data_IF_061570610233
#
_entry.id   IF_061570610233
#
_cell.length_a   1.000
_cell.length_b   1.000
_cell.length_c   1.000
_cell.angle_alpha   90.00
_cell.angle_beta   90.00
_cell.angle_gamma   90.00
#
_symmetry.space_group_name_H-M   'P 1'
#
loop_
_entity.id
_entity.type
_entity.pdbx_description
1 polymer ?
#
# COMPACT_ATOMS: atom_id res chain seq x y z
N UNK A 1 -42.13 -14.32 8.82
CA UNK A 1 -40.45 -13.36 9.40
C UNK A 1 -40.04 -12.34 8.18
N UNK A 2 -40.49 -10.87 8.73
CA UNK A 2 -39.71 -9.93 7.88
C UNK A 2 -38.24 -10.08 8.35
N UNK A 3 -37.28 -9.76 6.74
CA UNK A 3 -35.62 -9.57 7.07
C UNK A 3 -35.77 -8.61 7.80
N UNK A 4 -34.33 -8.58 8.35
CA UNK A 4 -34.05 -7.10 8.89
C UNK A 4 -33.53 -6.21 7.40
N UNK A 5 -33.99 -4.28 7.55
CA UNK A 5 -33.71 -3.64 6.44
C UNK A 5 -31.93 -4.22 6.31
N UNK A 6 -30.77 -4.08 7.28
CA UNK A 6 -29.53 -4.94 6.45
C UNK A 6 -29.38 -5.80 5.63
N UNK A 7 -30.42 -6.98 5.52
CA UNK A 7 -30.52 -8.51 5.28
C UNK A 7 -30.52 -8.29 3.24
N UNK A 8 -32.16 -7.20 3.40
CA UNK A 8 -32.76 -6.63 2.05
C UNK A 8 -31.03 -6.09 1.46
N UNK A 9 -30.31 -4.85 1.87
CA UNK A 9 -29.46 -4.08 1.28
C UNK A 9 -28.21 -5.11 1.55
N UNK A 10 -27.92 -5.74 2.02
CA UNK A 10 -26.95 -7.07 1.28
C UNK A 10 -27.27 -7.94 0.46
N UNK A 11 -28.84 -8.29 0.04
CA UNK A 11 -29.12 -9.40 -0.83
C UNK A 11 -28.93 -8.35 -2.19
N UNK A 12 -29.25 -7.39 -1.90
CA UNK A 12 -29.08 -6.04 -3.33
C UNK A 12 -27.65 -6.05 -3.94
N UNK A 13 -27.18 -5.91 -2.92
CA UNK A 13 -25.57 -5.99 -3.11
C UNK A 13 -24.93 -6.79 -3.93
N UNK A 14 -25.36 -8.21 -3.32
CA UNK A 14 -24.81 -9.22 -3.84
C UNK A 14 -25.62 -9.35 -5.16
N UNK A 15 -26.97 -8.99 -5.06
CA UNK A 15 -27.21 -9.30 -6.74
C UNK A 15 -26.42 -8.55 -8.07
N UNK A 16 -26.04 -7.29 -7.18
CA UNK A 16 -25.05 -6.11 -8.19
C UNK A 16 -23.95 -6.88 -8.24
N UNK A 17 -23.55 -7.18 -7.49
CA UNK A 17 -21.86 -8.07 -7.44
C UNK A 17 -22.08 -9.14 -8.88
N UNK A 18 -23.24 -9.67 -8.91
CA UNK A 18 -23.44 -11.50 -9.25
C UNK A 18 -23.39 -10.90 -10.95
N UNK A 19 -24.36 -10.01 -11.12
CA UNK A 19 -25.07 -9.52 -12.61
C UNK A 19 -24.06 -8.42 -13.39
N UNK A 20 -23.20 -7.42 -12.46
CA UNK A 20 -23.17 -5.91 -13.26
C UNK A 20 -21.59 -5.82 -13.13
N UNK A 21 -21.01 -6.84 -12.74
CA UNK A 21 -19.37 -6.84 -11.84
C UNK A 21 -18.45 -7.56 -12.10
N UNK A 22 -19.25 -8.79 -13.56
CA UNK A 22 -18.21 -9.72 -13.66
C UNK A 22 -16.56 -9.36 -13.75
N UNK A 23 -16.27 -7.85 -14.42
CA UNK A 23 -15.45 -7.72 -15.10
C UNK A 23 -14.23 -6.31 -13.94
N UNK A 24 -14.69 -6.78 -13.18
CA UNK A 24 -14.03 -5.45 -11.93
C UNK A 24 -13.49 -6.38 -10.89
N UNK A 25 -12.51 -7.03 -10.56
CA UNK A 25 -11.96 -7.95 -10.10
C UNK A 25 -10.28 -7.00 -9.61
N UNK A 26 -10.50 -7.47 -8.03
CA UNK A 26 -9.47 -6.75 -7.26
C UNK A 26 -8.97 -7.63 -6.38
N UNK A 27 -7.60 -7.79 -6.47
CA UNK A 27 -6.37 -8.85 -5.58
C UNK A 27 -6.30 -8.20 -4.35
N UNK A 28 -6.87 -8.46 -3.39
CA UNK A 28 -6.70 -7.99 -1.64
C UNK A 28 -5.64 -9.08 -1.03
N UNK A 29 -4.22 -8.44 -0.51
CA UNK A 29 -3.17 -9.22 0.14
C UNK A 29 -2.86 -8.44 1.01
N UNK A 30 -2.72 -9.38 2.59
CA UNK A 30 -2.49 -9.09 3.80
C UNK A 30 -1.79 -10.15 4.32
N UNK A 31 -0.24 -10.02 4.66
CA UNK A 31 0.43 -10.85 5.45
C UNK A 31 0.36 -11.73 4.03
N UNK A 32 0.19 -13.16 5.00
CA UNK A 32 0.03 -14.06 3.68
C UNK A 32 -1.29 -14.62 3.38
N UNK A 33 -2.47 -14.00 3.73
CA UNK A 33 -3.56 -14.08 2.74
C UNK A 33 -3.97 -13.60 1.32
N UNK A 34 -4.84 -13.73 1.00
CA UNK A 34 -5.07 -13.54 -0.92
C UNK A 34 -6.11 -13.20 -0.62
N UNK A 35 -6.92 -12.72 -1.22
CA UNK A 35 -8.25 -13.02 -1.59
C UNK A 35 -8.87 -11.85 -3.10
N UNK A 36 -9.57 -12.60 -3.83
CA UNK A 36 -10.24 -11.77 -5.11
C UNK A 36 -11.45 -11.29 -4.24
N UNK A 37 -11.57 -9.93 -4.51
CA UNK A 37 -12.88 -9.09 -4.48
C UNK A 37 -13.37 -8.46 -5.33
N UNK A 38 -14.83 -8.63 -5.98
CA UNK A 38 -15.50 -7.86 -6.96
C UNK A 38 -15.70 -6.61 -6.91
N UNK A 39 -14.85 -5.47 -7.32
CA UNK A 39 -14.93 -3.96 -6.86
C UNK A 39 -15.96 -2.73 -7.59
N UNK A 40 -16.28 -2.41 -7.25
CA UNK A 40 -16.88 -1.08 -8.28
C UNK A 40 -15.85 -0.10 -8.04
N UNK A 41 -15.53 0.35 -9.52
CA UNK A 41 -14.68 1.72 -9.33
C UNK A 41 -15.43 3.11 -9.67
N UNK A 42 -15.40 3.23 -8.30
CA UNK A 42 -16.08 5.13 -8.37
C UNK A 42 -14.56 5.26 -7.88
N UNK A 43 -14.05 6.43 -9.32
CA UNK A 43 -12.93 7.00 -8.83
C UNK A 43 -13.61 7.92 -8.62
N UNK A 44 -13.69 8.77 -6.98
CA UNK A 44 -13.81 10.00 -6.23
C UNK A 44 -12.51 10.22 -6.32
N UNK A 45 -11.89 10.96 -6.55
CA UNK A 45 -10.43 11.59 -5.73
C UNK A 45 -11.20 12.18 -4.63
N UNK A 46 -10.35 11.13 -3.36
CA UNK A 46 -10.49 12.11 -2.17
C UNK A 46 -9.56 13.03 -2.04
N UNK A 47 -10.57 14.18 -1.74
CA UNK A 47 -10.16 15.57 -1.85
C UNK A 47 -9.09 15.68 -0.76
N UNK A 48 -9.36 14.82 0.77
CA UNK A 48 -8.64 15.16 2.05
C UNK A 48 -7.68 14.57 2.35
N UNK A 49 -6.88 13.06 1.59
CA UNK A 49 -5.92 12.38 2.11
C UNK A 49 -4.72 12.30 1.55
N UNK A 50 -3.57 13.40 1.45
CA UNK A 50 -2.49 13.07 1.19
C UNK A 50 -1.82 12.22 1.67
N UNK A 51 -1.52 10.77 1.49
CA UNK A 51 -0.68 10.32 2.53
C UNK A 51 0.47 10.04 1.40
N UNK A 52 1.46 9.39 2.22
CA UNK A 52 2.89 9.17 2.05
C UNK A 52 3.33 8.88 0.80
N UNK A 53 2.23 8.13 -0.14
CA UNK A 53 2.46 7.57 -1.70
C UNK A 53 1.13 8.64 -2.82
N UNK A 54 1.22 9.57 -2.03
CA UNK A 54 0.46 10.59 -3.23
C UNK A 54 -1.16 10.67 -2.75
N UNK A 55 -2.14 11.30 -3.38
CA UNK A 55 -3.72 11.45 -3.50
C UNK A 55 -3.89 9.89 -3.80
N UNK A 56 -5.07 9.77 -2.73
CA UNK A 56 -5.79 8.44 -2.31
C UNK A 56 -7.03 8.72 -3.73
N UNK A 57 -7.30 7.56 -4.18
CA UNK A 57 -8.13 6.98 -5.05
C UNK A 57 -8.95 6.10 -3.80
N UNK A 58 -10.36 6.47 -3.92
CA UNK A 58 -11.70 5.73 -3.50
C UNK A 58 -12.50 5.16 -4.20
N UNK A 59 -12.27 3.59 -4.06
CA UNK A 59 -12.90 2.28 -4.61
C UNK A 59 -14.13 1.43 -3.73
N UNK A 60 -15.11 1.32 -3.82
CA UNK A 60 -16.48 0.83 -3.45
C UNK A 60 -15.99 -0.49 -4.13
N UNK A 61 -15.74 -1.30 -2.62
CA UNK A 61 -15.60 -2.73 -2.57
C UNK A 61 -16.87 -3.63 -2.49
N UNK A 62 -17.70 -3.84 -2.90
CA UNK A 62 -18.85 -4.40 -2.46
C UNK A 62 -18.62 -6.58 -2.37
N UNK A 63 -17.58 -5.96 -1.06
CA UNK A 63 -17.74 -7.48 -0.73
C UNK A 63 -18.22 -7.96 0.53
N UNK A 64 -18.78 -9.14 1.01
CA UNK A 64 -19.53 -9.29 2.05
C UNK A 64 -17.60 -9.49 3.20
N UNK A 65 -18.36 -8.99 4.46
CA UNK A 65 -17.01 -8.94 5.39
C UNK A 65 -16.34 -10.42 5.56
N UNK A 66 -16.91 -11.38 5.11
CA UNK A 66 -16.87 -13.04 5.24
C UNK A 66 -15.61 -13.48 4.13
N UNK A 67 -15.28 -12.48 2.79
CA UNK A 67 -15.28 -13.10 1.56
C UNK A 67 -13.32 -12.49 1.99
N UNK A 68 -13.13 -10.76 2.65
CA UNK A 68 -11.81 -10.98 3.22
C UNK A 68 -12.17 -9.95 4.24
N UNK A 69 -11.84 -11.02 5.20
CA UNK A 69 -12.04 -10.04 6.68
C UNK A 69 -11.42 -9.13 7.31
N UNK A 70 -9.72 -9.19 7.09
CA UNK A 70 -8.88 -8.69 7.20
C UNK A 70 -8.54 -7.13 6.42
N UNK A 71 -9.31 -6.97 5.61
CA UNK A 71 -8.46 -5.81 4.77
C UNK A 71 -8.65 -4.90 6.11
N UNK A 72 -6.96 -3.92 6.14
CA UNK A 72 -6.59 -2.89 6.64
C UNK A 72 -5.97 -1.80 6.03
N UNK A 73 -5.93 -0.96 6.61
CA UNK A 73 -4.44 0.01 6.17
C UNK A 73 -3.43 -0.77 6.21
N UNK A 74 -3.02 -0.52 5.30
CA UNK A 74 -1.31 -1.22 5.10
C UNK A 74 -1.37 -2.49 3.78
N UNK A 75 -2.87 -3.00 3.71
CA UNK A 75 -2.83 -4.44 2.58
C UNK A 75 -2.71 -3.61 1.26
N UNK A 76 -1.91 -4.92 0.39
CA UNK A 76 -2.00 -4.39 -1.13
C UNK A 76 -3.30 -4.95 -1.27
N UNK A 77 -3.48 -3.52 -2.69
CA UNK A 77 -4.30 -4.36 -3.74
C UNK A 77 -4.03 -4.14 -5.02
N UNK A 78 -4.50 -5.29 -5.83
CA UNK A 78 -3.73 -5.38 -7.24
C UNK A 78 -5.40 -5.15 -7.98
N UNK A 79 -5.39 -4.46 -8.83
CA UNK A 79 -6.57 -4.12 -9.83
C UNK A 79 -5.82 -4.57 -11.28
N UNK A 80 -6.23 -5.00 -12.18
CA UNK A 80 -5.57 -5.49 -13.46
C UNK A 80 -3.22 -5.09 -13.32
N UNK A 81 -2.98 -4.49 -14.21
CA UNK A 81 -1.61 -4.04 -13.62
C UNK A 81 -1.39 -3.32 -12.59
N UNK A 82 -1.83 -2.60 -11.89
CA UNK A 82 -1.70 -1.39 -10.78
C UNK A 82 -1.74 -2.34 -9.71
N UNK A 83 -0.80 -2.12 -8.84
CA UNK A 83 -0.31 -2.41 -7.47
C UNK A 83 -0.29 -1.17 -6.77
N UNK A 84 -1.16 -1.30 -5.89
CA UNK A 84 -1.91 -0.05 -4.72
C UNK A 84 -1.39 -0.48 -3.03
N UNK A 85 -1.82 0.73 -2.33
CA UNK A 85 -1.51 -0.03 -0.82
C UNK A 85 -3.07 0.47 -0.37
N UNK A 86 -3.43 -0.13 0.18
CA UNK A 86 -4.60 0.18 1.09
C UNK A 86 -4.34 1.50 2.42
N UNK A 87 -4.89 2.71 1.52
CA UNK A 87 -5.01 3.74 2.90
C UNK A 87 -5.80 4.28 4.04
N UNK A 88 -7.34 3.84 3.56
CA UNK A 88 -8.49 4.03 4.53
C UNK A 88 -9.21 2.39 4.09
N UNK A 89 -9.75 2.36 5.07
CA UNK A 89 -11.24 1.10 5.28
C UNK A 89 -12.52 2.15 5.70
N UNK A 90 -13.58 2.33 4.98
CA UNK A 90 -14.53 2.31 5.67
C UNK A 90 -15.67 1.36 5.17
N UNK A 91 -16.43 1.09 5.83
CA UNK A 91 -17.97 -0.62 6.08
C UNK A 91 -19.13 0.80 5.90
N UNK A 92 -19.89 0.68 5.08
CA UNK A 92 -21.34 0.97 5.08
C UNK A 92 -21.98 0.79 6.11
N UNK A 93 -23.22 1.32 6.86
CA UNK A 93 -24.29 1.09 7.99
C UNK A 93 -24.51 -0.05 7.92
N UNK A 94 -24.61 -1.03 6.82
CA UNK A 94 -25.21 -2.28 6.58
C UNK A 94 -24.09 -2.88 6.57
N UNK A 95 -23.04 -2.99 6.29
CA UNK A 95 -21.90 -3.88 6.74
C UNK A 95 -22.06 -4.63 5.42
N UNK A 96 -22.60 -4.08 4.18
CA UNK A 96 -22.72 -4.88 2.65
C UNK A 96 -21.66 -4.30 2.39
N UNK A 97 -21.02 -3.17 2.69
CA UNK A 97 -19.67 -2.89 1.08
C UNK A 97 -19.07 -1.94 1.95
N UNK A 98 -17.71 -2.08 1.36
CA UNK A 98 -16.40 -1.34 1.71
C UNK A 98 -16.49 -0.11 0.81
N UNK A 99 -15.64 0.74 1.57
CA UNK A 99 -14.85 1.96 0.65
C UNK A 99 -13.64 1.79 1.43
N UNK A 100 -12.51 1.43 0.12
CA UNK A 100 -11.14 1.57 0.21
C UNK A 100 -10.77 2.62 -0.51
N UNK A 101 -9.60 3.36 0.15
CA UNK A 101 -8.84 4.64 -0.11
C UNK A 101 -7.51 3.35 -0.42
N UNK A 102 -7.02 3.96 -2.24
CA UNK A 102 -6.06 3.51 -2.44
C UNK A 102 -4.83 4.38 -2.88
N UNK A 103 -3.87 4.04 -2.45
CA UNK A 103 -3.04 4.95 -3.39
C UNK A 103 -2.35 4.96 -4.31
N UNK A 104 -1.89 5.84 -5.23
CA UNK A 104 -1.20 5.52 -6.51
C UNK A 104 -0.51 4.46 -6.98
N UNK A 105 -0.48 4.17 -8.29
CA UNK A 105 -0.06 2.86 -8.41
C UNK A 105 1.53 2.73 -8.05
N UNK A 106 1.87 1.87 -7.41
CA UNK A 106 3.32 1.06 -6.86
C UNK A 106 4.09 0.58 -8.17
N UNK A 107 5.41 0.58 -8.05
CA UNK A 107 6.34 -0.46 -9.00
C UNK A 107 6.43 -1.57 -7.72
N UNK A 108 6.35 -3.51 -7.94
CA UNK A 108 7.07 -3.80 -7.37
C UNK A 108 8.79 -3.95 -8.27
N UNK A 109 9.41 -3.96 -7.19
CA UNK A 109 10.64 -4.11 -7.38
C UNK A 109 11.22 -5.25 -6.48
N UNK A 110 12.13 -6.26 -7.10
CA UNK A 110 13.54 -6.65 -6.54
C UNK A 110 14.77 -5.68 -5.84
N UNK A 111 14.43 -5.39 -4.16
CA UNK A 111 15.39 -4.74 -3.66
C UNK A 111 16.60 -5.07 -3.15
N UNK A 112 17.25 -5.05 -2.40
CA UNK A 112 18.59 -5.28 -1.54
C UNK A 112 18.60 -4.40 -0.53
N UNK A 113 18.27 -4.63 0.68
CA UNK A 113 18.56 -3.60 1.86
C UNK A 113 19.68 -3.92 2.95
N UNK A 114 20.80 -3.14 2.99
CA UNK A 114 21.83 -3.51 3.74
C UNK A 114 21.71 -2.60 5.42
N UNK A 115 22.45 -2.78 6.05
CA UNK A 115 22.62 -2.17 7.20
C UNK A 115 23.29 -2.78 8.50
N UNK A 116 23.21 -2.23 9.80
CA UNK A 116 24.38 -2.78 10.68
C UNK A 116 23.24 -2.34 12.11
N UNK A 117 23.07 -3.87 12.87
CA UNK A 117 22.13 -4.13 14.11
C UNK A 117 23.25 -4.53 14.76
N UNK A 118 23.49 -3.58 15.59
CA UNK A 118 25.10 -3.25 16.71
C UNK A 118 26.07 -3.73 15.92
N UNK A 119 26.71 -5.30 16.17
CA UNK A 119 28.19 -5.38 15.52
C UNK A 119 27.92 -6.50 14.31
N UNK A 120 26.38 -6.78 14.24
CA UNK A 120 26.32 -7.53 13.03
C UNK A 120 25.86 -6.60 11.80
N UNK A 121 26.26 -7.28 10.37
CA UNK A 121 25.88 -6.21 9.04
C UNK A 121 25.17 -7.33 8.45
N UNK A 122 23.93 -6.66 8.01
CA UNK A 122 22.82 -7.25 7.26
C UNK A 122 22.71 -6.56 6.03
N UNK A 123 22.71 -7.85 5.00
CA UNK A 123 22.60 -7.94 3.74
C UNK A 123 21.36 -8.65 3.26
N UNK A 124 20.26 -7.98 2.76
CA UNK A 124 19.30 -9.20 2.80
C UNK A 124 18.09 -8.57 1.16
N UNK A 125 18.15 -9.55 0.92
CA UNK A 125 16.88 -9.23 -0.66
C UNK A 125 15.36 -9.68 -0.26
N UNK A 126 14.67 -8.58 -0.72
CA UNK A 126 13.72 -8.23 -0.37
C UNK A 126 12.98 -7.70 -1.31
N UNK A 127 11.57 -8.18 -1.40
CA UNK A 127 10.82 -7.37 -2.51
C UNK A 127 10.06 -6.27 -1.67
N UNK A 128 9.93 -5.27 -2.76
CA UNK A 128 9.56 -3.96 -1.93
C UNK A 128 8.20 -3.31 -3.38
N UNK A 129 7.82 -2.26 -2.92
CA UNK A 129 6.67 -1.81 -3.70
C UNK A 129 7.35 -0.25 -3.71
N UNK A 130 7.13 0.43 -4.46
CA UNK A 130 7.94 1.97 -4.77
C UNK A 130 6.91 2.73 -5.90
N UNK A 131 7.48 4.65 -5.09
CA UNK A 131 6.79 5.06 -5.94
C UNK A 131 7.89 6.07 -6.15
N UNK A 132 8.59 6.52 -7.22
CA UNK A 132 9.63 8.02 -6.63
C UNK A 132 8.31 9.51 -6.39
N UNK A 133 9.46 10.27 -6.14
CA UNK A 133 8.53 11.87 -5.55
C UNK A 133 9.31 12.43 -6.62
N UNK A 134 9.89 12.06 -7.45
CA UNK A 134 10.55 12.82 -7.91
C UNK A 134 12.06 13.21 -8.16
N UNK A 135 12.52 14.42 -8.33
CA UNK A 135 14.15 15.34 -8.46
C UNK A 135 13.63 16.28 -7.20
N UNK A 136 14.16 16.44 -6.25
CA UNK A 136 14.24 17.89 -5.50
C UNK A 136 15.69 18.36 -5.11
N UNK A 137 15.62 19.84 -5.67
CA UNK A 137 17.01 20.58 -5.40
C UNK A 137 17.20 20.83 -4.07
N UNK A 138 17.88 20.56 -2.98
CA UNK A 138 18.66 20.76 -1.57
C UNK A 138 19.76 21.78 -2.05
N UNK A 139 18.72 23.02 -1.22
CA UNK A 139 20.08 24.34 -1.37
C UNK A 139 20.75 24.12 0.28
N UNK A 140 21.99 24.26 0.66
CA UNK A 140 22.56 23.98 1.96
C UNK A 140 23.65 25.42 1.61
N UNK A 141 23.69 26.16 2.81
CA UNK A 141 24.21 27.38 2.86
C UNK A 141 25.63 27.14 2.85
N UNK A 142 26.32 28.27 1.77
CA UNK A 142 27.58 27.96 1.29
C UNK A 142 27.90 26.61 0.28
N UNK A 143 26.86 25.81 -0.29
CA UNK A 143 27.29 24.51 -0.79
C UNK A 143 26.62 24.93 -2.24
N UNK A 144 27.01 24.33 -3.38
CA UNK A 144 26.12 24.02 -4.67
C UNK A 144 25.30 23.37 -4.55
N UNK A 145 23.89 23.67 -4.81
CA UNK A 145 22.99 22.58 -5.27
C UNK A 145 23.29 21.49 -5.46
N UNK A 146 22.50 20.61 -4.74
CA UNK A 146 22.75 19.10 -4.74
C UNK A 146 21.16 18.57 -5.10
N UNK A 147 21.10 17.85 -6.55
CA UNK A 147 19.78 17.32 -6.55
C UNK A 147 19.87 15.85 -6.03
N UNK A 148 18.64 16.06 -5.06
CA UNK A 148 18.13 14.32 -4.41
C UNK A 148 16.75 13.83 -5.52
N UNK A 149 17.12 12.61 -5.10
CA UNK A 149 16.07 11.67 -6.09
C UNK A 149 15.09 11.20 -4.76
N UNK A 150 14.20 11.40 -4.09
CA UNK A 150 13.44 10.68 -3.23
C UNK A 150 12.33 9.56 -3.82
N UNK A 151 12.38 8.40 -2.90
CA UNK A 151 11.45 7.44 -2.96
C UNK A 151 10.68 7.24 -1.64
N UNK A 152 9.47 6.88 -1.80
CA UNK A 152 8.61 6.05 -1.16
C UNK A 152 8.69 4.65 -1.02
N UNK A 153 8.73 3.71 -0.10
CA UNK A 153 9.35 2.36 -0.54
C UNK A 153 8.43 1.81 0.31
N UNK A 154 7.72 1.01 0.41
CA UNK A 154 6.53 -0.02 1.18
C UNK A 154 7.47 -1.43 1.22
N UNK A 155 7.39 -1.76 2.37
CA UNK A 155 8.23 -3.34 2.51
C UNK A 155 7.74 -4.09 3.42
N UNK A 156 6.96 -5.08 2.99
CA UNK A 156 5.80 -5.63 3.70
C UNK A 156 6.86 -6.50 5.09
N UNK A 157 6.22 -6.53 6.17
CA UNK A 157 6.66 -6.79 7.89
C UNK A 157 7.01 -8.19 7.26
N UNK A 158 6.63 -9.18 6.80
CA UNK A 158 7.00 -11.00 6.88
C UNK A 158 8.32 -10.73 6.10
N UNK A 159 9.03 -10.04 5.69
CA UNK A 159 10.59 -10.02 4.68
C UNK A 159 11.42 -10.08 5.89
N UNK A 160 10.71 -9.72 7.32
CA UNK A 160 11.76 -9.23 8.62
C UNK A 160 12.07 -9.37 9.52
N UNK A 161 10.90 -10.52 9.98
CA UNK A 161 11.04 -11.39 11.34
C UNK A 161 12.52 -11.98 11.41
N UNK A 162 13.42 -12.31 10.89
CA UNK A 162 14.77 -13.05 11.35
C UNK A 162 15.67 -12.37 11.22
N UNK A 163 15.80 -10.98 10.62
CA UNK A 163 16.90 -10.13 10.42
C UNK A 163 16.57 -8.36 10.83
N UNK A 164 15.78 -8.76 11.72
CA UNK A 164 15.48 -7.28 12.58
C UNK A 164 14.80 -6.13 11.34
N UNK A 165 13.99 -4.93 12.05
CA UNK A 165 13.46 -3.76 11.28
C UNK A 165 14.18 -2.91 10.65
N UNK A 166 14.01 -2.25 9.27
CA UNK A 166 14.10 -1.33 8.37
C UNK A 166 14.96 -0.50 9.82
N UNK A 167 15.78 -0.31 8.92
CA UNK A 167 16.25 1.52 10.35
C UNK A 167 16.02 2.72 9.52
N UNK A 168 16.14 3.79 10.14
CA UNK A 168 17.61 4.85 9.52
C UNK A 168 18.57 4.81 9.13
N UNK A 169 18.70 5.23 8.08
CA UNK A 169 20.21 4.85 7.91
C UNK A 169 20.80 3.69 7.53
N UNK A 170 19.96 2.61 7.18
CA UNK A 170 20.15 1.57 6.38
C UNK A 170 20.45 2.24 4.74
N UNK A 171 20.75 1.08 3.92
CA UNK A 171 21.10 1.64 2.76
C UNK A 171 19.79 0.66 1.97
N UNK A 172 19.15 1.03 0.97
CA UNK A 172 18.11 -0.07 0.16
C UNK A 172 18.49 0.73 -1.33
N UNK A 173 18.60 -0.90 -2.57
CA UNK A 173 19.37 -0.66 -3.48
C UNK A 173 18.62 -1.48 -4.44
N UNK A 174 17.79 -0.81 -5.49
CA UNK A 174 16.65 -1.59 -6.06
C UNK A 174 17.12 -0.31 -7.80
N UNK A 175 16.82 -0.94 -8.93
CA UNK A 175 16.51 -0.55 -10.08
C UNK A 175 17.84 0.13 -10.50
N UNK A 176 19.25 -0.45 -9.82
CA UNK A 176 20.61 0.47 -10.14
C UNK A 176 21.00 1.37 -9.11
N UNK A 177 20.14 1.46 -8.83
CA UNK A 177 20.19 3.18 -7.74
C UNK A 177 20.52 2.50 -6.08
N UNK A 178 21.23 3.47 -5.62
CA UNK A 178 21.70 3.07 -3.76
C UNK A 178 21.17 4.21 -3.04
N UNK A 179 20.49 4.24 -2.17
CA UNK A 179 19.76 5.39 -1.32
C UNK A 179 19.85 4.85 -0.17
N UNK A 180 19.94 6.28 1.12
CA UNK A 180 19.74 5.58 2.09
C UNK A 180 18.51 6.07 3.11
N UNK A 181 17.92 4.86 3.65
CA UNK A 181 16.44 5.24 4.37
C UNK A 181 16.99 6.59 5.13
N UNK A 182 15.65 7.46 5.32
CA UNK A 182 15.99 8.60 5.96
C UNK A 182 14.02 8.32 7.04
N UNK A 183 13.59 7.89 6.75
CA UNK A 183 12.33 8.02 7.70
C UNK A 183 11.70 6.05 7.48
N UNK A 184 11.10 5.72 8.33
CA UNK A 184 10.36 4.77 8.55
C UNK A 184 9.37 4.70 9.75
N UNK A 185 8.53 3.78 9.10
CA UNK A 185 7.28 4.02 9.83
C UNK A 185 6.35 2.30 9.38
N UNK A 186 6.13 2.08 10.66
CA UNK A 186 5.07 0.57 10.72
C UNK A 186 3.82 1.66 10.45
N UNK A 187 3.42 0.59 9.57
CA UNK A 187 1.68 0.85 9.16
C UNK A 187 1.16 -0.50 8.77
N UNK A 188 0.50 -1.12 10.38
CA UNK A 188 -0.52 -2.23 10.10
C UNK A 188 1.28 -3.06 9.59
N UNK A 189 0.84 -3.88 8.69
CA UNK A 189 1.93 -5.06 8.73
C UNK A 189 2.86 -4.73 7.54
N UNK A 190 2.88 -3.21 7.36
CA UNK A 190 4.04 -2.72 6.01
C UNK A 190 5.13 -1.80 6.90
N UNK A 191 6.28 -1.73 6.47
CA UNK A 191 6.74 -0.56 6.77
C UNK A 191 6.71 0.35 5.45
N UNK A 192 6.50 1.73 5.76
CA UNK A 192 6.54 2.69 4.39
C UNK A 192 7.81 3.46 4.84
N UNK A 193 8.80 3.32 3.79
CA UNK A 193 10.38 3.99 3.90
C UNK A 193 10.55 4.86 3.01
N UNK A 194 10.97 6.14 3.47
CA UNK A 194 11.53 7.28 2.54
C UNK A 194 12.89 7.45 2.20
N UNK A 195 13.56 6.79 1.01
CA UNK A 195 14.52 6.69 0.93
C UNK A 195 15.20 7.52 -0.68
N UNK A 196 16.57 8.01 -0.33
CA UNK A 196 16.67 9.22 -1.00
C UNK A 196 18.56 8.87 -1.27
N UNK A 197 18.64 9.17 -2.69
CA UNK A 197 19.67 8.97 -3.24
C UNK A 197 20.48 10.62 -3.14
N UNK A 198 21.81 10.41 -3.00
CA UNK A 198 22.85 11.72 -2.83
C UNK A 198 23.47 11.82 -4.18
#
# INVERSE_FOLDING_TARGET
MMRKPSEYIAAAARNIRDHLMDDCRMRLTHGDESAMVTCAASVTRGEDEVTDFGASEQVRVLSLASDFPTITKGSVATLGEHTRIVTSVRTDCAGASRYIGLSNSLTKYAATISGKRGSRFINMPVDILATSNGKQTEYADGYAPVDVYSWTVAIPEGAWIENGEPQIGDTISFDGEKMNISRVQLVDKIFICNARSR
#
